data_IF_528911566009
#
_entry.id   IF_528911566009
#
_cell.length_a   1.000
_cell.length_b   1.000
_cell.length_c   1.000
_cell.angle_alpha   90.00
_cell.angle_beta   90.00
_cell.angle_gamma   90.00
#
_symmetry.space_group_name_H-M   'P 1'
#
loop_
_entity.id
_entity.type
_entity.pdbx_description
1 polymer ?
#
# COMPACT_ATOMS: atom_id res chain seq x y z
N UNK A 1 -27.67 -48.80 -10.20
CA UNK A 1 -26.90 -47.99 -9.33
C UNK A 1 -25.73 -48.30 -9.17
N UNK A 2 -24.40 -47.79 -9.64
CA UNK A 2 -23.01 -48.01 -9.79
C UNK A 2 -22.14 -47.00 -9.58
N UNK A 3 -21.35 -47.51 -8.37
CA UNK A 3 -20.46 -46.45 -8.29
C UNK A 3 -18.67 -46.47 -8.77
N UNK A 4 -18.43 -45.21 -8.90
CA UNK A 4 -16.96 -44.97 -9.06
C UNK A 4 -16.66 -44.33 -7.96
N UNK A 5 -15.63 -44.86 -7.09
CA UNK A 5 -14.86 -44.36 -6.05
C UNK A 5 -13.78 -43.57 -7.28
N UNK A 6 -12.87 -42.64 -6.93
CA UNK A 6 -11.39 -42.09 -7.55
C UNK A 6 -10.73 -41.48 -6.52
N UNK A 7 -9.96 -42.07 -6.09
CA UNK A 7 -8.59 -42.25 -5.54
C UNK A 7 -7.82 -41.41 -6.10
N UNK A 8 -7.28 -39.87 -5.96
CA UNK A 8 -5.86 -39.33 -6.13
C UNK A 8 -5.25 -38.91 -5.50
N UNK A 9 -3.80 -39.49 -5.60
CA UNK A 9 -2.61 -39.33 -4.91
C UNK A 9 -1.99 -37.77 -4.04
N UNK A 10 -1.32 -38.69 -2.98
CA UNK A 10 0.00 -37.20 -2.68
C UNK A 10 0.58 -36.34 -3.41
N UNK A 11 0.69 -35.08 -3.34
CA UNK A 11 1.67 -34.39 -3.56
C UNK A 11 2.57 -34.31 -2.60
N UNK A 12 3.83 -34.21 -2.33
CA UNK A 12 4.68 -34.03 -1.55
C UNK A 12 5.11 -32.60 -1.65
N UNK A 13 5.02 -31.83 -1.25
CA UNK A 13 5.47 -30.18 -1.76
C UNK A 13 6.49 -30.33 -0.66
N UNK A 14 7.92 -30.40 -1.63
CA UNK A 14 9.12 -30.00 -1.44
C UNK A 14 9.28 -28.41 -1.33
N UNK A 15 9.49 -27.90 0.44
CA UNK A 15 9.71 -26.40 0.71
C UNK A 15 11.14 -26.33 0.61
N UNK A 16 11.43 -25.91 -0.81
CA UNK A 16 12.79 -25.18 -1.26
C UNK A 16 12.50 -23.99 -0.23
N UNK A 17 13.35 -23.03 0.81
CA UNK A 17 13.55 -22.21 1.09
C UNK A 17 14.18 -21.04 0.40
N UNK A 18 13.37 -20.59 -0.15
CA UNK A 18 13.33 -19.01 -0.90
C UNK A 18 13.91 -17.84 0.00
N UNK A 19 14.87 -17.22 -0.27
CA UNK A 19 15.50 -16.21 0.26
C UNK A 19 14.51 -15.08 0.55
N UNK A 20 14.51 -14.78 2.11
CA UNK A 20 13.28 -13.72 2.95
C UNK A 20 13.08 -12.97 1.86
N UNK A 21 12.05 -12.78 1.07
CA UNK A 21 10.92 -11.18 0.80
C UNK A 21 10.79 -10.53 1.58
N UNK A 22 11.64 -9.30 1.44
CA UNK A 22 10.71 -8.19 2.39
C UNK A 22 9.83 -7.57 1.19
N UNK A 23 8.83 -7.71 1.84
CA UNK A 23 7.53 -6.98 1.11
C UNK A 23 6.50 -6.20 1.91
N UNK A 24 6.06 -5.06 1.84
CA UNK A 24 5.22 -4.21 2.54
C UNK A 24 3.88 -3.49 1.21
N UNK A 25 2.71 -3.54 1.80
CA UNK A 25 1.79 -3.03 0.95
C UNK A 25 1.00 -2.30 1.58
N UNK A 26 -0.01 -1.09 1.40
CA UNK A 26 -0.83 -0.59 2.27
C UNK A 26 -1.99 0.34 1.45
N UNK A 27 -2.86 0.62 1.50
CA UNK A 27 -4.20 1.61 0.88
C UNK A 27 -4.29 2.23 2.37
N UNK A 28 -5.19 3.52 1.65
CA UNK A 28 -6.25 4.51 2.62
C UNK A 28 -6.55 5.13 1.52
N UNK A 29 -7.74 5.34 2.16
CA UNK A 29 -9.07 6.03 1.59
C UNK A 29 -9.57 7.00 2.28
N UNK A 30 -9.80 8.23 2.39
CA UNK A 30 -10.62 9.13 2.81
C UNK A 30 -11.70 9.90 2.14
N UNK A 31 -12.76 9.24 2.98
CA UNK A 31 -14.32 9.40 2.58
C UNK A 31 -15.03 9.76 3.91
N UNK A 32 -15.84 10.43 3.53
CA UNK A 32 -16.99 10.90 4.48
C UNK A 32 -18.57 10.16 4.40
N UNK A 33 -18.37 9.57 2.93
CA UNK A 33 -19.72 8.62 1.93
C UNK A 33 -20.23 10.58 1.46
N UNK A 34 -20.16 11.48 1.49
CA UNK A 34 -20.08 13.04 0.51
C UNK A 34 -19.37 12.87 -0.83
N UNK A 35 -19.01 13.69 -1.42
CA UNK A 35 -19.05 14.38 -2.99
C UNK A 35 -17.41 14.24 -3.15
N UNK A 36 -16.40 14.32 -2.13
CA UNK A 36 -15.10 14.39 -1.95
C UNK A 36 -14.62 12.78 -1.13
N UNK A 37 -13.87 12.13 -2.31
CA UNK A 37 -13.33 10.61 -2.15
C UNK A 37 -11.23 11.00 -2.19
N UNK A 38 -10.35 10.84 -1.65
CA UNK A 38 -9.32 10.35 -1.80
C UNK A 38 -8.45 8.67 -1.66
N UNK A 39 -7.93 8.40 -2.31
CA UNK A 39 -7.78 6.98 -2.46
C UNK A 39 -5.78 6.77 -2.53
N UNK A 40 -5.22 6.33 -2.35
CA UNK A 40 -3.81 6.29 -2.65
C UNK A 40 -3.22 4.46 -1.59
N UNK A 41 -2.28 4.24 -2.62
CA UNK A 41 -1.69 2.81 -2.48
C UNK A 41 -0.34 2.67 -2.61
N UNK A 42 0.27 1.90 -1.48
CA UNK A 42 1.79 1.92 -2.01
C UNK A 42 2.76 0.73 -1.54
N UNK A 43 3.14 -0.05 -2.46
CA UNK A 43 3.73 -1.53 -1.95
C UNK A 43 5.35 -1.61 -2.21
N UNK A 44 5.66 -1.94 -1.73
CA UNK A 44 7.06 -2.29 -2.14
C UNK A 44 7.86 -3.60 -1.57
N UNK A 45 9.37 -3.85 -2.47
CA UNK A 45 9.68 -5.33 -2.19
C UNK A 45 11.55 -4.99 -2.05
N UNK A 46 11.55 -5.94 -1.59
CA UNK A 46 13.35 -6.07 -2.03
C UNK A 46 14.15 -7.07 -1.96
N UNK A 47 14.69 -7.97 -2.64
CA UNK A 47 15.55 -9.26 -2.91
C UNK A 47 17.18 -9.07 -2.14
N UNK A 48 17.65 -8.16 -1.56
CA UNK A 48 18.96 -7.97 -1.35
C UNK A 48 19.85 -7.30 -2.54
N UNK A 49 19.21 -7.34 -3.96
CA UNK A 49 20.02 -7.30 -5.01
C UNK A 49 19.20 -6.36 -5.80
N UNK A 50 17.85 -6.78 -5.96
CA UNK A 50 17.03 -5.33 -6.10
C UNK A 50 15.84 -5.11 -5.25
N UNK A 51 15.55 -3.91 -5.97
CA UNK A 51 14.32 -2.85 -4.77
C UNK A 51 13.08 -2.06 -5.88
N UNK A 52 12.20 -2.72 -5.78
CA UNK A 52 10.91 -2.31 -6.32
C UNK A 52 9.88 -1.44 -5.67
N UNK A 53 9.34 -0.56 -5.87
CA UNK A 53 8.09 0.02 -5.21
C UNK A 53 7.12 0.47 -5.93
N UNK A 54 6.37 1.32 -5.73
CA UNK A 54 4.99 1.40 -6.83
C UNK A 54 3.91 1.66 -5.85
N UNK A 55 3.50 2.74 -6.45
CA UNK A 55 1.55 2.83 -5.70
C UNK A 55 0.39 3.52 -6.46
N UNK A 56 -0.25 4.01 -6.19
CA UNK A 56 -1.46 5.01 -6.57
C UNK A 56 -2.03 6.04 -6.07
N UNK A 57 -2.41 6.61 -7.18
CA UNK A 57 -3.24 8.08 -6.20
C UNK A 57 -4.45 8.35 -7.68
N UNK A 58 -5.53 8.35 -6.73
CA UNK A 58 -7.22 8.02 -6.82
C UNK A 58 -8.00 9.19 -5.94
N UNK A 59 -8.64 10.54 -6.84
CA UNK A 59 -9.33 11.30 -5.96
C UNK A 59 -10.38 11.55 -6.89
N UNK A 60 -11.65 11.71 -6.44
CA UNK A 60 -13.01 12.14 -6.90
C UNK A 60 -13.57 13.02 -5.84
N UNK A 61 -13.92 14.58 -6.76
CA UNK A 61 -15.03 15.44 -6.26
C UNK A 61 -16.05 15.79 -7.17
N UNK A 62 -17.38 15.89 -7.19
CA UNK A 62 -18.48 16.39 -7.44
C UNK A 62 -19.07 17.38 -7.15
N UNK A 63 -19.68 18.25 -7.99
CA UNK A 63 -20.44 19.70 -7.82
C UNK A 63 -19.32 21.09 -8.25
N UNK A 64 -18.49 20.65 -8.94
CA UNK A 64 -17.37 21.43 -9.40
C UNK A 64 -15.94 21.14 -8.65
N UNK A 65 -16.30 20.55 -7.68
CA UNK A 65 -15.04 20.22 -6.94
C UNK A 65 -13.48 19.95 -7.48
N UNK A 66 -12.11 20.17 -6.52
CA UNK A 66 -11.35 20.33 -7.67
C UNK A 66 -10.60 19.09 -6.49
N UNK A 67 -10.02 18.03 -7.93
CA UNK A 67 -9.09 16.83 -7.44
C UNK A 67 -7.19 17.09 -7.97
N UNK A 68 -6.75 16.60 -6.88
CA UNK A 68 -4.93 16.78 -7.19
C UNK A 68 -4.21 15.68 -7.03
N UNK A 69 -4.04 14.82 -8.02
CA UNK A 69 -3.20 13.27 -7.26
C UNK A 69 -1.75 13.67 -8.36
N UNK A 70 -1.12 13.20 -7.66
CA UNK A 70 -0.06 12.30 -7.71
C UNK A 70 0.94 11.26 -6.96
N UNK A 71 1.62 10.84 -7.94
CA UNK A 71 2.35 9.66 -8.01
C UNK A 71 3.84 9.28 -8.35
N UNK A 72 4.94 9.39 -7.58
CA UNK A 72 6.13 9.49 -7.86
C UNK A 72 7.24 8.08 -6.88
N UNK A 73 7.78 7.63 -7.78
CA UNK A 73 8.37 6.60 -7.61
C UNK A 73 9.84 7.06 -7.94
N UNK A 74 11.13 6.75 -7.52
CA UNK A 74 12.50 6.27 -7.11
C UNK A 74 12.97 5.57 -6.59
N UNK A 75 13.92 4.79 -7.21
CA UNK A 75 15.08 3.85 -6.98
C UNK A 75 16.32 4.20 -7.14
N UNK A 76 17.16 3.22 -6.34
CA UNK A 76 18.38 3.51 -6.77
C UNK A 76 18.79 1.93 -6.45
N UNK A 77 19.75 1.16 -6.24
CA UNK A 77 20.68 0.49 -5.46
C UNK A 77 20.46 -0.10 -4.30
N UNK A 78 20.45 1.46 -3.40
CA UNK A 78 20.56 1.29 -2.07
C UNK A 78 19.05 1.92 -1.20
N UNK A 79 18.34 2.19 -1.90
CA UNK A 79 16.86 2.59 -1.71
C UNK A 79 15.70 2.84 -2.76
N UNK A 80 14.54 2.06 -2.50
CA UNK A 80 13.74 2.69 -3.01
C UNK A 80 12.75 3.43 -2.13
N UNK A 81 12.01 4.34 -2.97
CA UNK A 81 10.81 5.42 -2.28
C UNK A 81 9.88 5.56 -3.42
N UNK A 82 8.75 5.66 -2.48
CA UNK A 82 7.42 5.95 -3.64
C UNK A 82 6.24 7.01 -2.41
N UNK A 83 5.56 7.75 -3.36
CA UNK A 83 5.28 8.79 -2.81
C UNK A 83 4.14 8.56 -3.27
N UNK A 84 3.00 8.47 -2.61
CA UNK A 84 1.23 8.78 -3.55
C UNK A 84 0.96 10.14 -2.44
N UNK A 85 0.15 10.75 -3.59
CA UNK A 85 -0.64 12.25 -2.63
C UNK A 85 -2.02 11.66 -3.34
N UNK A 86 -3.25 12.06 -2.86
CA UNK A 86 -4.52 12.21 -3.56
C UNK A 86 -5.23 13.18 -3.01
N UNK A 87 -6.15 14.20 -3.51
CA UNK A 87 -6.49 14.93 -3.08
C UNK A 87 -8.00 15.32 -3.37
N UNK A 88 -9.49 15.93 -2.90
CA UNK A 88 -10.01 16.51 -3.44
C UNK A 88 -10.70 16.89 -2.14
N UNK A 89 -11.53 18.14 -3.31
CA UNK A 89 -11.60 19.26 -2.33
C UNK A 89 -13.26 19.93 -3.09
N UNK A 90 -14.00 20.03 -2.31
CA UNK A 90 -15.28 20.74 -2.81
C UNK A 90 -15.06 22.13 -1.65
N UNK A 91 -16.86 22.80 -1.76
CA UNK A 91 -16.75 23.98 -1.24
C UNK A 91 -16.98 24.12 0.48
N UNK A 92 -17.57 22.43 0.83
CA UNK A 92 -18.21 22.36 2.00
C UNK A 92 -17.36 20.97 2.62
N UNK A 93 -16.23 20.04 1.87
CA UNK A 93 -15.85 18.95 2.30
C UNK A 93 -14.30 18.95 1.64
N UNK A 94 -13.47 18.17 2.02
CA UNK A 94 -12.14 17.44 2.13
C UNK A 94 -11.79 16.20 2.14
N UNK A 95 -11.45 15.99 1.17
CA UNK A 95 -10.68 14.01 1.57
C UNK A 95 -8.95 14.39 0.65
N UNK A 96 -8.25 13.84 1.52
CA UNK A 96 -6.44 13.82 1.76
C UNK A 96 -6.13 12.62 1.71
N UNK A 97 -5.62 11.26 0.59
CA UNK A 97 -4.97 10.12 1.10
C UNK A 97 -3.79 10.57 0.97
N UNK A 98 -2.56 10.10 2.06
CA UNK A 98 -1.36 10.09 1.51
C UNK A 98 -0.46 9.18 1.66
N UNK A 99 0.27 7.93 0.91
CA UNK A 99 0.74 7.23 0.99
C UNK A 99 2.36 6.65 0.59
N UNK A 100 3.39 6.40 1.52
CA UNK A 100 4.82 6.55 1.49
C UNK A 100 5.20 5.24 1.57
N UNK A 101 5.91 4.52 0.77
CA UNK A 101 6.90 3.62 0.36
C UNK A 101 8.52 3.53 0.58
N UNK A 102 9.43 3.17 1.52
CA UNK A 102 10.52 3.44 1.58
C UNK A 102 11.03 1.61 1.86
N UNK A 103 11.97 1.47 0.80
CA UNK A 103 12.34 0.45 0.85
C UNK A 103 13.96 -0.16 1.00
N UNK A 104 14.44 -0.37 1.95
CA UNK A 104 16.06 -0.39 1.85
C UNK A 104 17.01 -1.59 1.51
N UNK A 105 17.51 -1.60 0.81
CA UNK A 105 18.56 -2.52 0.75
C UNK A 105 19.32 -2.98 2.43
N UNK A 106 18.79 -4.47 2.14
CA UNK A 106 19.58 -4.96 3.51
C UNK A 106 17.96 -5.23 4.41
N UNK A 107 16.91 -5.45 3.44
CA UNK A 107 15.54 -6.48 4.00
C UNK A 107 14.51 -5.20 5.06
N UNK A 108 13.94 -4.36 4.95
CA UNK A 108 13.46 -3.27 5.52
C UNK A 108 12.58 -2.44 4.58
N UNK A 109 11.04 -2.81 4.47
CA UNK A 109 9.79 -2.18 3.65
C UNK A 109 9.49 -1.71 4.97
N UNK A 110 9.06 -0.25 4.52
CA UNK A 110 8.13 0.56 5.42
C UNK A 110 7.06 1.56 4.72
N UNK A 111 6.05 1.40 5.05
CA UNK A 111 4.80 2.08 4.03
C UNK A 111 4.24 2.63 5.26
N UNK A 112 3.61 3.57 5.11
CA UNK A 112 3.25 4.59 5.86
C UNK A 112 1.87 5.64 5.20
N UNK A 113 0.25 5.41 5.79
CA UNK A 113 -0.64 6.08 5.34
C UNK A 113 -1.06 6.52 5.80
N UNK A 114 -1.19 8.04 5.35
CA UNK A 114 -2.55 9.04 6.50
C UNK A 114 -3.92 9.27 5.21
N UNK A 115 -4.48 9.17 6.11
CA UNK A 115 -6.24 9.57 5.66
C UNK A 115 -6.54 10.71 6.11
N UNK A 116 -7.44 11.86 5.74
CA UNK A 116 -7.98 12.68 6.25
C UNK A 116 -9.19 13.10 5.77
N UNK A 117 -10.18 13.38 5.92
CA UNK A 117 -11.36 13.79 5.47
C UNK A 117 -12.22 14.80 6.66
N UNK A 118 -12.68 16.01 6.03
CA UNK A 118 -12.92 16.90 6.63
C UNK A 118 -14.35 17.06 5.89
N UNK A 119 -15.03 18.08 7.00
CA UNK A 119 -16.60 18.57 6.17
C UNK A 119 -16.57 19.89 7.43
N UNK A 120 -17.16 20.68 6.38
CA UNK A 120 -16.90 21.84 7.33
C UNK A 120 -17.88 22.03 8.42
N UNK A 121 -17.40 22.53 9.45
CA UNK A 121 -18.44 22.58 10.84
C UNK A 121 -18.19 21.71 11.83
N UNK A 122 -16.99 20.41 10.96
CA UNK A 122 -16.77 19.32 12.29
C UNK A 122 -15.42 19.26 12.36
N UNK A 123 -14.75 18.45 13.43
CA UNK A 123 -13.27 18.38 13.67
C UNK A 123 -13.08 17.33 11.96
N UNK A 124 -12.11 17.40 11.74
CA UNK A 124 -11.43 16.72 10.82
C UNK A 124 -10.99 15.08 11.37
N UNK A 125 -11.27 14.20 10.72
CA UNK A 125 -11.01 13.00 11.41
C UNK A 125 -10.04 12.49 10.45
N UNK A 126 -8.95 11.73 10.79
CA UNK A 126 -8.25 11.08 10.15
C UNK A 126 -7.15 10.06 10.59
N UNK A 127 -6.40 8.93 9.65
CA UNK A 127 -5.93 7.72 10.27
C UNK A 127 -4.75 7.65 9.65
N UNK A 128 -3.98 7.00 10.81
CA UNK A 128 -2.38 6.46 10.25
C UNK A 128 -2.43 5.04 10.08
N UNK A 129 -1.93 4.39 9.16
CA UNK A 129 -1.30 3.48 9.59
C UNK A 129 0.07 3.02 9.10
N UNK A 130 0.74 2.13 9.85
CA UNK A 130 1.95 1.84 8.98
C UNK A 130 1.95 0.36 9.37
N UNK A 131 3.36 -0.14 8.12
CA UNK A 131 3.15 -1.35 7.61
C UNK A 131 4.75 -1.59 8.00
N UNK A 132 5.28 -2.14 8.50
CA UNK A 132 6.93 -2.08 8.00
C UNK A 132 6.97 -4.15 8.31
N UNK A 133 7.72 -4.17 7.20
CA UNK A 133 8.39 -5.69 6.69
C UNK A 133 9.01 -6.46 8.05
N UNK A 134 9.31 -7.61 8.62
CA UNK A 134 10.44 -7.89 9.87
C UNK A 134 11.50 -7.90 8.76
N UNK A 135 12.56 -7.72 9.56
CA UNK A 135 14.68 -7.66 8.77
C UNK A 135 14.58 -9.51 8.84
N UNK A 136 15.10 -9.58 7.34
CA UNK A 136 15.20 -11.06 7.74
C UNK A 136 16.13 -11.31 8.20
N UNK A 137 16.09 -12.74 8.97
CA UNK A 137 16.63 -13.13 10.22
C UNK A 137 18.17 -13.71 10.12
N UNK A 138 19.18 -13.36 10.06
CA UNK A 138 20.00 -13.94 9.64
C UNK A 138 20.39 -14.41 10.95
N UNK A 139 20.06 -16.07 10.96
CA UNK A 139 20.93 -16.60 12.13
C UNK A 139 21.62 -17.70 11.30
N UNK A 140 22.55 -18.03 11.16
CA UNK A 140 23.38 -18.81 11.14
C UNK A 140 23.12 -19.86 11.01
N UNK A 141 23.36 -21.25 10.91
CA UNK A 141 22.84 -22.62 11.41
C UNK A 141 23.47 -23.02 12.68
#
# INVERSE_FOLDING_TARGET
MSAYRTSAALAASLAFAAPALAQTGTQGTASGGGDVNASTCGSGSTTGTSITVQGCADANAANGGTVDTSNTARANERMGMQRSTARAVDADERARARTQTQVRQGGVVRSRTMTMYHKRGEKPVHEVITNTSPKPSTKPH
#
